data_IF_320040336431
#
_entry.id   IF_320040336431
#
_cell.length_a   1.000
_cell.length_b   1.000
_cell.length_c   1.000
_cell.angle_alpha   90.00
_cell.angle_beta   90.00
_cell.angle_gamma   90.00
#
_symmetry.space_group_name_H-M   'P 1'
#
loop_
_entity.id
_entity.type
_entity.pdbx_description
1 polymer ?
#
# COMPACT_ATOMS: atom_id res chain seq x y z
N UNK A 1 -7.35 15.99 -10.54
CA UNK A 1 -8.08 14.86 -11.25
C UNK A 1 -9.56 15.70 -11.53
N UNK A 2 -10.11 15.20 -12.40
CA UNK A 2 -11.20 15.81 -13.58
C UNK A 2 -12.30 14.93 -12.79
N UNK A 3 -13.33 15.63 -13.10
CA UNK A 3 -14.65 14.71 -12.20
C UNK A 3 -15.06 13.52 -12.45
N UNK A 4 -14.79 13.39 -14.25
CA UNK A 4 -15.04 11.84 -14.18
C UNK A 4 -14.08 10.88 -13.77
N UNK A 5 -12.89 11.29 -13.29
CA UNK A 5 -11.62 10.21 -12.85
C UNK A 5 -12.08 10.34 -11.32
N UNK A 6 -12.42 11.27 -10.66
CA UNK A 6 -12.76 11.16 -9.52
C UNK A 6 -13.71 10.14 -9.33
N UNK A 7 -14.89 10.06 -10.26
CA UNK A 7 -16.25 9.24 -10.50
C UNK A 7 -15.44 7.62 -10.64
N UNK A 8 -14.85 7.53 -11.49
CA UNK A 8 -13.92 6.37 -11.92
C UNK A 8 -13.44 6.05 -10.61
N UNK A 9 -12.42 6.90 -10.05
CA UNK A 9 -11.42 6.13 -8.47
C UNK A 9 -12.54 5.73 -7.54
N UNK A 10 -13.67 6.41 -7.21
CA UNK A 10 -14.87 6.41 -6.03
C UNK A 10 -15.45 4.53 -6.35
N UNK A 11 -15.28 4.38 -8.40
CA UNK A 11 -16.28 3.16 -8.71
C UNK A 11 -14.83 1.99 -7.79
N UNK A 12 -13.54 2.61 -8.98
CA UNK A 12 -12.23 1.10 -8.60
C UNK A 12 -12.28 0.75 -6.60
N UNK A 13 -12.49 2.17 -5.68
CA UNK A 13 -11.98 2.22 -4.78
C UNK A 13 -13.27 1.57 -4.11
N UNK A 14 -14.33 1.58 -4.76
CA UNK A 14 -15.51 0.75 -3.75
C UNK A 14 -15.39 -0.66 -4.03
N UNK A 15 -14.29 -1.17 -5.34
CA UNK A 15 -14.28 -2.36 -5.86
C UNK A 15 -13.16 -2.76 -5.06
N UNK A 16 -11.75 -1.83 -5.17
CA UNK A 16 -11.20 -2.72 -3.93
C UNK A 16 -11.35 -3.04 -2.65
N UNK A 17 -12.24 -2.20 -1.61
CA UNK A 17 -12.59 -2.82 -0.35
C UNK A 17 -13.80 -3.63 -0.41
N UNK A 18 -14.20 -3.98 -1.61
CA UNK A 18 -15.10 -5.51 -0.92
C UNK A 18 -14.33 -6.48 -1.18
N UNK A 19 -13.50 -6.55 -2.50
CA UNK A 19 -12.63 -7.47 -2.39
C UNK A 19 -11.73 -7.49 -1.75
N UNK A 20 -10.81 -6.98 -0.99
CA UNK A 20 -10.46 -7.01 0.25
C UNK A 20 -11.49 -7.98 1.46
N UNK A 21 -12.66 -7.25 1.47
CA UNK A 21 -13.47 -8.13 2.33
C UNK A 21 -13.76 -9.47 1.90
N UNK A 22 -13.80 -9.61 0.88
CA UNK A 22 -14.26 -11.10 0.29
C UNK A 22 -12.84 -12.00 0.22
N UNK A 23 -11.68 -11.32 0.29
CA UNK A 23 -10.59 -12.17 0.58
C UNK A 23 -10.10 -12.33 2.73
N UNK A 24 -11.34 -12.17 3.60
CA UNK A 24 -10.75 -11.78 4.72
C UNK A 24 -10.02 -11.31 5.68
N UNK A 25 -9.72 -10.38 4.43
CA UNK A 25 -8.66 -9.33 5.37
C UNK A 25 -9.25 -8.79 6.58
N UNK A 26 -8.60 -8.67 7.99
CA UNK A 26 -8.67 -8.09 9.25
C UNK A 26 -9.38 -6.32 8.95
N UNK A 27 -10.26 -6.34 9.53
CA UNK A 27 -10.23 -4.18 9.29
C UNK A 27 -8.95 -3.24 9.63
N UNK A 28 -7.98 -3.69 10.57
CA UNK A 28 -6.97 -2.70 10.39
C UNK A 28 -6.00 -2.92 8.81
N UNK A 29 -5.93 -4.17 8.34
CA UNK A 29 -5.73 -4.69 7.03
C UNK A 29 -6.25 -3.90 6.15
N UNK A 30 -7.57 -3.73 5.84
CA UNK A 30 -8.93 -3.02 4.85
C UNK A 30 -8.32 -1.80 5.10
N UNK A 31 -8.04 -0.83 5.89
CA UNK A 31 -7.61 0.48 6.15
C UNK A 31 -6.76 0.81 5.77
N UNK A 32 -5.22 0.04 6.10
CA UNK A 32 -4.23 0.01 5.73
C UNK A 32 -3.87 0.36 4.11
N UNK A 33 -4.68 -1.09 3.52
CA UNK A 33 -4.34 -1.11 2.31
C UNK A 33 -5.32 0.20 1.29
N UNK A 34 -6.15 0.07 2.06
CA UNK A 34 -6.95 1.22 1.04
C UNK A 34 -6.17 2.86 1.51
N UNK A 35 -5.82 2.62 2.66
CA UNK A 35 -4.97 4.27 2.72
C UNK A 35 -3.59 4.07 1.75
N UNK A 36 -2.76 3.45 1.50
CA UNK A 36 -1.84 3.16 0.32
C UNK A 36 -2.40 3.29 -1.13
N UNK A 37 -3.65 3.37 -1.47
CA UNK A 37 -4.68 3.38 -2.92
C UNK A 37 -4.55 4.51 -2.77
N UNK A 38 -5.28 5.34 -1.94
CA UNK A 38 -6.03 6.62 -1.49
C UNK A 38 -4.52 7.51 -1.74
N UNK A 39 -3.00 6.93 -0.83
CA UNK A 39 -2.27 8.09 -0.84
C UNK A 39 -1.17 8.35 -2.12
N UNK A 40 -1.08 6.93 -2.93
CA UNK A 40 -0.50 7.15 -4.44
C UNK A 40 -1.09 7.68 -5.10
N UNK A 41 -2.62 7.85 -4.89
CA UNK A 41 -3.84 8.59 -6.38
C UNK A 41 -3.55 9.93 -5.48
N UNK A 42 -3.74 10.45 -4.21
CA UNK A 42 -3.66 11.88 -4.00
C UNK A 42 -2.17 12.44 -4.30
N UNK A 43 -0.85 11.82 -4.26
CA UNK A 43 0.75 11.91 -5.36
C UNK A 43 0.48 12.54 -6.22
N UNK A 44 0.00 11.99 -6.89
CA UNK A 44 0.32 11.95 -8.73
C UNK A 44 -1.31 12.54 -9.39
N UNK A 45 -2.21 12.64 -8.15
CA UNK A 45 -3.64 13.58 -8.58
C UNK A 45 -4.09 12.42 -10.06
N UNK A 46 -4.01 11.50 -10.27
CA UNK A 46 -4.40 10.58 -11.01
C UNK A 46 -5.09 9.53 -10.66
N UNK A 47 -5.86 8.18 -11.46
CA UNK A 47 -6.79 7.78 -10.86
C UNK A 47 -5.55 6.18 -10.70
N UNK A 48 -5.36 5.69 -9.76
CA UNK A 48 -4.52 4.65 -9.93
C UNK A 48 -4.33 3.91 -10.90
N UNK A 49 -5.18 3.16 -11.69
CA UNK A 49 -5.33 2.82 -12.90
C UNK A 49 -4.83 2.93 -13.87
N UNK A 50 -4.02 4.35 -13.81
CA UNK A 50 -3.41 4.95 -15.00
C UNK A 50 -1.82 4.65 -14.08
N UNK A 51 -1.50 4.41 -13.53
CA UNK A 51 0.12 4.68 -12.83
C UNK A 51 0.72 3.70 -13.60
N UNK A 52 2.13 4.46 -14.26
CA UNK A 52 2.88 3.25 -14.80
C UNK A 52 3.63 3.29 -13.87
N UNK A 53 4.81 1.96 -14.16
CA UNK A 53 5.43 1.35 -12.89
C UNK A 53 6.49 2.46 -12.96
N UNK A 54 7.15 3.30 -14.10
CA UNK A 54 8.14 4.35 -13.49
C UNK A 54 7.81 5.40 -12.57
N UNK A 55 6.26 6.21 -12.25
CA UNK A 55 5.96 6.71 -11.34
C UNK A 55 5.84 6.02 -10.19
N UNK A 56 5.72 4.91 -10.20
CA UNK A 56 5.89 3.61 -8.92
C UNK A 56 7.05 3.94 -8.20
N UNK A 57 8.08 3.70 -8.64
CA UNK A 57 9.04 3.80 -8.34
C UNK A 57 9.92 5.37 -7.65
N UNK A 58 9.35 6.46 -8.70
CA UNK A 58 9.36 7.91 -7.74
C UNK A 58 8.36 8.26 -7.05
N UNK A 59 7.20 7.70 -6.51
CA UNK A 59 6.53 7.27 -5.24
C UNK A 59 7.20 6.81 -4.08
N UNK A 60 7.72 5.22 -4.34
CA UNK A 60 8.12 4.93 -3.65
C UNK A 60 9.85 5.65 -3.33
N UNK A 61 10.34 5.46 -4.21
CA UNK A 61 12.00 6.58 -3.60
C UNK A 61 11.89 7.42 -2.50
N UNK A 62 10.55 8.52 -2.98
CA UNK A 62 10.36 9.48 -2.01
C UNK A 62 9.51 8.86 -0.68
N UNK A 63 8.71 7.76 -0.64
CA UNK A 63 8.06 7.17 0.16
C UNK A 63 9.16 6.36 1.37
N UNK A 64 10.13 6.07 1.06
CA UNK A 64 11.48 5.63 2.12
C UNK A 64 12.07 6.28 2.70
N UNK A 65 11.99 7.80 2.28
CA UNK A 65 12.53 8.99 2.74
C UNK A 65 11.85 9.42 3.67
N UNK A 66 10.47 9.36 3.45
CA UNK A 66 9.73 10.10 4.24
C UNK A 66 8.91 9.33 5.63
N UNK A 67 9.07 8.00 5.26
CA UNK A 67 8.47 6.77 6.27
C UNK A 67 8.98 6.05 6.56
N UNK A 68 8.82 5.01 7.34
CA UNK A 68 9.06 4.24 7.79
C UNK A 68 9.29 2.95 7.35
N UNK A 69 9.92 2.05 7.06
CA UNK A 69 10.10 0.85 6.28
C UNK A 69 9.02 -0.47 6.54
N UNK A 70 8.48 -0.67 7.47
CA UNK A 70 7.12 -1.28 8.16
C UNK A 70 5.61 -0.13 7.21
N UNK A 71 5.98 1.17 6.75
CA UNK A 71 4.90 1.68 5.81
C UNK A 71 5.37 1.23 4.63
N UNK A 72 6.54 1.86 4.19
CA UNK A 72 6.57 1.18 2.62
C UNK A 72 5.89 -0.11 2.19
N UNK A 73 6.54 -1.32 3.32
CA UNK A 73 5.68 -2.55 3.18
C UNK A 73 4.42 -2.90 2.92
N UNK A 74 3.74 -1.74 4.11
CA UNK A 74 2.20 -1.88 4.07
C UNK A 74 2.13 -1.38 2.45
N UNK A 75 2.34 -0.02 2.21
CA UNK A 75 2.02 0.29 0.74
C UNK A 75 2.25 -0.65 -0.22
N UNK A 76 3.37 -1.24 -0.40
CA UNK A 76 3.41 -2.20 -1.19
C UNK A 76 2.84 -3.21 -1.39
N UNK A 77 2.46 -3.55 -0.52
CA UNK A 77 1.13 -4.88 -0.33
C UNK A 77 0.03 -4.28 -0.85
N UNK A 78 -0.29 -3.28 -0.10
CA UNK A 78 -1.83 -3.23 -0.61
C UNK A 78 -2.14 -2.60 -2.04
N UNK A 79 -0.99 -1.81 -2.79
CA UNK A 79 -0.69 -1.53 -4.08
C UNK A 79 -0.72 -3.15 -4.80
N UNK A 80 0.08 -3.98 -4.71
CA UNK A 80 0.21 -5.01 -5.32
C UNK A 80 -1.17 -5.85 -5.51
N UNK A 81 -1.66 -5.83 -4.43
CA UNK A 81 -3.30 -6.38 -3.98
C UNK A 81 -4.17 -5.66 -4.98
N UNK A 82 -3.92 -4.45 -5.15
CA UNK A 82 -5.05 -3.63 -6.05
C UNK A 82 -4.94 -4.25 -7.68
N UNK A 83 -3.43 -4.20 -8.32
CA UNK A 83 -3.17 -4.16 -8.98
C UNK A 83 -3.84 -5.57 -9.44
N UNK A 84 -3.32 -6.90 -8.67
CA UNK A 84 -3.74 -8.00 -8.94
C UNK A 84 -5.27 -8.69 -8.82
N UNK A 85 -6.06 -7.84 -7.94
CA UNK A 85 -7.32 -8.58 -7.71
C UNK A 85 -8.27 -7.65 -8.19
N UNK A 86 -8.06 -5.64 -8.65
CA UNK A 86 -8.83 -5.06 -9.01
C UNK A 86 -8.72 -4.20 -10.29
N UNK A 87 -7.35 -4.10 -10.83
CA UNK A 87 -7.39 -4.35 -11.77
C UNK A 87 -6.83 -5.59 -13.26
N UNK A 88 -6.78 -6.78 -12.57
CA UNK A 88 -6.09 -8.14 -13.11
C UNK A 88 -5.12 -7.97 -14.05
N UNK A 89 -4.25 -7.36 -13.57
CA UNK A 89 -2.77 -6.89 -14.22
C UNK A 89 -1.83 -7.86 -13.49
N UNK A 90 -1.27 -8.61 -14.16
CA UNK A 90 0.43 -8.95 -13.16
C UNK A 90 1.72 -7.99 -12.81
N UNK A 91 1.58 -7.79 -11.29
CA UNK A 91 2.45 -7.15 -10.73
C UNK A 91 3.68 -7.64 -10.93
N UNK A 92 4.47 -7.25 -12.25
CA UNK A 92 5.97 -7.31 -12.17
C UNK A 92 6.65 -6.56 -11.37
N UNK A 93 6.46 -6.01 -10.51
CA UNK A 93 7.32 -4.67 -9.43
C UNK A 93 7.79 -4.83 -8.68
N UNK A 94 8.07 -6.43 -8.03
CA UNK A 94 7.84 -6.58 -6.91
C UNK A 94 9.76 -6.67 -6.50
N UNK A 95 10.79 -6.56 -7.43
CA UNK A 95 11.63 -6.97 -7.34
C UNK A 95 12.54 -5.45 -7.08
N UNK A 96 11.65 -4.30 -6.95
CA UNK A 96 12.77 -2.73 -6.95
C UNK A 96 12.72 -3.06 -5.24
N UNK A 97 11.65 -3.12 -4.72
CA UNK A 97 11.45 -2.70 -2.96
C UNK A 97 12.31 -3.82 -2.00
N UNK A 98 13.48 -3.56 -2.06
CA UNK A 98 14.18 -4.73 -0.90
C UNK A 98 14.15 -4.01 0.55
N UNK A 99 13.22 -4.21 1.41
CA UNK A 99 13.42 -3.67 2.62
C UNK A 99 14.56 -4.40 3.44
N UNK A 100 15.18 -3.80 4.47
CA UNK A 100 16.26 -4.28 4.74
C UNK A 100 15.74 -4.96 6.03
N UNK A 101 16.28 -5.90 6.18
CA UNK A 101 15.99 -7.24 6.86
C UNK A 101 16.79 -7.16 8.55
N UNK A 102 15.87 -6.12 9.35
CA UNK A 102 16.52 -5.90 10.67
C UNK A 102 16.05 -7.01 11.63
N UNK A 103 16.95 -7.66 12.00
CA UNK A 103 17.04 -9.07 13.37
C UNK A 103 17.34 -7.90 14.47
N UNK A 104 16.00 -7.63 14.78
CA UNK A 104 16.05 -7.15 16.64
C UNK A 104 15.83 -8.44 17.36
N UNK A 105 16.92 -8.66 18.31
CA UNK A 105 16.01 -9.21 19.83
C UNK A 105 14.95 -8.46 20.30
N UNK A 106 14.10 -9.81 20.71
CA UNK A 106 12.70 -8.93 21.58
C UNK A 106 13.38 -8.40 22.31
N UNK A 107 13.62 -7.23 23.27
CA UNK A 107 13.66 -6.78 25.02
C UNK A 107 12.53 -8.07 25.80
N UNK A 108 13.05 -8.64 26.69
CA UNK A 108 12.96 -9.38 27.36
C UNK A 108 12.41 -8.37 28.58
N UNK A 109 11.61 -7.87 29.14
CA UNK A 109 11.58 -7.31 30.35
C UNK A 109 12.32 -8.43 31.57
N UNK A 110 12.83 -7.61 32.30
CA UNK A 110 13.31 -8.14 33.80
C UNK A 110 12.17 -8.37 34.80
N UNK A 111 11.84 -8.94 35.59
CA UNK A 111 11.14 -9.27 36.72
C UNK A 111 11.04 -7.41 37.46
N UNK A 112 11.98 -7.27 37.53
CA UNK A 112 12.16 -5.94 38.61
C UNK A 112 11.54 -4.73 37.29
N UNK A 113 12.43 -4.96 35.65
CA UNK A 113 11.40 -3.98 35.17
C UNK A 113 9.79 -3.74 35.37
N UNK A 114 8.84 -4.72 35.77
CA UNK A 114 8.00 -4.72 36.27
C UNK A 114 6.93 -4.63 37.23
N UNK A 115 7.91 -4.02 37.97
CA UNK A 115 7.41 -3.71 39.83
C UNK A 115 7.69 -2.12 39.69
#
# INVERSE_FOLDING_TARGET
>A
MNQTEVNRFKKVYQRHLRLLKLQGKSQKTIDAYSRAVRRVSEYFDCCPDQLTPEQLEIYFARLVETHSWSTVKIDRNGLQFYWRYVLKLDWQWVNIIKPPKIHTIPDILTPVEIE
#
